data_IF_117665163611
#
_entry.id   IF_117665163611
#
_cell.length_a   1.000
_cell.length_b   1.000
_cell.length_c   1.000
_cell.angle_alpha   90.00
_cell.angle_beta   90.00
_cell.angle_gamma   90.00
#
_symmetry.space_group_name_H-M   'P 1'
#
loop_
_entity.id
_entity.type
_entity.pdbx_description
1 polymer ?
#
# COMPACT_ATOMS: atom_id res chain seq x y z
N UNK A 1 21.01 4.91 5.88
CA UNK A 1 20.44 5.82 5.49
C UNK A 1 20.56 7.05 5.64
N UNK A 2 20.61 8.36 4.72
CA UNK A 2 21.03 9.38 4.98
C UNK A 2 20.13 10.48 4.97
N UNK A 3 19.40 11.13 5.42
CA UNK A 3 18.20 12.17 6.02
C UNK A 3 18.60 13.72 5.53
N UNK A 4 17.91 13.95 4.78
CA UNK A 4 18.26 15.50 4.07
C UNK A 4 17.61 16.58 4.38
N UNK A 5 16.00 16.06 4.76
CA UNK A 5 15.06 16.92 5.24
C UNK A 5 14.31 16.33 6.09
N UNK A 6 13.68 16.67 7.32
CA UNK A 6 14.10 18.01 7.69
C UNK A 6 15.10 18.51 8.59
N UNK A 7 16.08 17.76 9.39
CA UNK A 7 16.95 18.18 9.83
C UNK A 7 18.09 17.07 8.82
N UNK A 8 19.39 17.34 8.93
CA UNK A 8 20.12 16.14 8.47
C UNK A 8 20.83 15.39 9.53
N UNK A 9 20.40 14.05 9.42
CA UNK A 9 20.76 13.27 9.73
C UNK A 9 21.49 11.75 9.36
N UNK A 10 22.44 11.17 9.56
CA UNK A 10 23.13 10.58 9.25
C UNK A 10 23.19 8.50 9.81
N UNK A 11 23.64 7.62 8.74
CA UNK A 11 23.49 6.47 8.99
C UNK A 11 22.04 5.92 10.03
N UNK A 12 20.50 6.49 9.41
CA UNK A 12 19.50 5.98 9.83
C UNK A 12 18.74 4.58 9.60
N UNK A 13 18.48 3.49 10.68
CA UNK A 13 17.33 2.58 10.49
C UNK A 13 16.49 2.87 9.76
N UNK A 14 15.86 2.43 8.58
CA UNK A 14 14.82 2.66 8.10
C UNK A 14 13.46 2.09 9.19
N UNK A 15 13.29 1.07 9.93
CA UNK A 15 12.61 0.74 10.80
C UNK A 15 12.21 1.43 11.92
N UNK A 16 13.09 2.20 12.04
CA UNK A 16 13.52 2.98 13.27
C UNK A 16 12.79 4.64 12.86
N UNK A 17 13.30 5.07 11.84
CA UNK A 17 12.96 6.09 10.93
C UNK A 17 11.18 5.95 10.43
N UNK A 18 10.89 5.03 9.83
CA UNK A 18 9.74 5.09 9.81
C UNK A 18 8.37 5.02 11.08
N UNK A 19 8.72 4.04 12.19
CA UNK A 19 8.34 4.15 13.42
C UNK A 19 8.48 5.39 14.68
N UNK A 20 9.20 5.93 14.09
CA UNK A 20 8.71 7.73 14.45
C UNK A 20 7.75 8.50 14.17
N UNK A 21 6.97 8.34 13.42
CA UNK A 21 6.40 8.76 12.59
C UNK A 21 5.42 8.80 13.42
N UNK A 22 4.51 10.11 13.27
CA UNK A 22 2.98 9.96 13.99
C UNK A 22 1.90 9.78 13.14
N UNK A 23 1.09 8.57 12.98
CA UNK A 23 0.03 8.70 11.89
C UNK A 23 -1.56 8.76 13.06
N UNK A 24 -1.95 9.43 12.49
CA UNK A 24 -2.99 9.71 13.63
C UNK A 24 -4.36 9.73 12.96
N UNK A 25 -4.63 8.19 12.98
CA UNK A 25 -6.20 7.67 12.10
C UNK A 25 -6.88 8.19 12.50
N UNK A 26 -7.98 9.03 11.25
CA UNK A 26 -9.41 9.31 11.74
C UNK A 26 -10.93 8.92 12.21
N UNK A 27 -11.10 9.70 12.32
CA UNK A 27 -12.19 8.96 13.41
C UNK A 27 -12.83 7.73 12.79
N UNK A 28 -13.24 7.73 11.42
CA UNK A 28 -14.43 7.03 10.57
C UNK A 28 -13.59 6.49 9.52
N UNK A 29 -11.93 6.50 9.53
CA UNK A 29 -11.12 5.25 8.55
C UNK A 29 -9.83 5.16 9.20
N UNK A 30 -9.05 4.18 8.30
CA UNK A 30 -7.50 4.26 8.59
C UNK A 30 -7.00 5.47 7.95
N UNK A 31 -5.59 6.02 8.96
CA UNK A 31 -4.86 6.53 7.99
C UNK A 31 -4.49 5.91 7.00
N UNK A 32 -4.25 6.25 5.78
CA UNK A 32 -4.09 5.93 4.57
C UNK A 32 -2.85 5.88 3.93
N UNK A 33 -1.80 5.67 3.98
CA UNK A 33 -0.30 5.64 3.00
C UNK A 33 -0.28 4.79 2.00
N UNK A 34 0.53 5.51 1.06
CA UNK A 34 0.57 5.14 0.17
C UNK A 34 1.72 4.75 -0.45
N UNK A 35 2.40 3.67 -1.06
CA UNK A 35 4.34 3.54 -1.83
C UNK A 35 4.11 3.41 -2.66
N UNK A 36 5.03 4.26 -3.71
CA UNK A 36 5.18 3.62 -4.68
C UNK A 36 6.64 3.91 -4.86
N UNK A 37 7.50 3.51 -6.31
CA UNK A 37 8.70 3.72 -6.83
C UNK A 37 8.77 3.51 -8.21
N UNK A 38 9.31 4.95 -8.61
CA UNK A 38 9.57 5.22 -10.07
C UNK A 38 10.35 5.70 -10.67
N UNK A 39 10.73 5.52 -11.69
CA UNK A 39 12.00 6.20 -12.23
C UNK A 39 11.82 7.63 -12.06
N UNK A 40 13.07 8.55 -12.74
CA UNK A 40 13.19 10.03 -12.83
C UNK A 40 12.29 10.66 -14.10
N UNK A 41 11.91 9.79 -14.78
CA UNK A 41 10.85 10.28 -15.68
C UNK A 41 9.21 9.78 -15.16
N UNK A 42 9.23 9.12 -14.11
CA UNK A 42 8.08 8.64 -13.81
C UNK A 42 7.17 7.78 -13.87
N UNK A 43 8.31 6.66 -14.56
CA UNK A 43 7.58 5.26 -14.78
C UNK A 43 7.59 4.54 -13.49
N UNK A 44 6.59 3.65 -13.19
CA UNK A 44 6.50 2.72 -11.96
C UNK A 44 6.81 0.99 -12.54
N UNK A 45 7.29 0.94 -14.13
CA UNK A 45 7.40 -0.34 -14.44
C UNK A 45 8.78 -0.89 -15.14
N UNK A 46 9.36 -1.45 -15.18
CA UNK A 46 10.29 -1.72 -16.15
C UNK A 46 10.14 -3.01 -17.01
N UNK A 47 9.56 -3.60 -18.02
CA UNK A 47 9.45 -5.02 -18.45
C UNK A 47 7.84 -5.54 -17.74
N UNK A 48 6.71 -4.67 -17.72
CA UNK A 48 5.67 -4.69 -17.18
C UNK A 48 5.85 -4.86 -15.42
N UNK A 49 6.76 -5.17 -14.63
CA UNK A 49 7.24 -5.38 -13.28
C UNK A 49 8.04 -3.78 -12.52
N UNK A 50 7.47 -3.62 -11.30
CA UNK A 50 8.13 -2.82 -10.34
C UNK A 50 9.45 -3.26 -10.31
N UNK A 51 10.18 -4.37 -10.13
CA UNK A 51 11.05 -4.82 -9.57
C UNK A 51 12.88 -4.53 -10.21
N UNK A 52 12.35 -4.38 -11.36
CA UNK A 52 13.60 -3.49 -12.56
C UNK A 52 13.89 -1.81 -11.47
N UNK A 53 13.16 -1.25 -11.09
CA UNK A 53 12.96 -0.11 -10.26
C UNK A 53 13.40 0.00 -8.85
N UNK A 54 13.19 -1.35 -8.19
CA UNK A 54 13.24 -1.76 -6.51
C UNK A 54 14.95 -1.57 -6.41
N UNK A 55 15.35 -0.75 -5.73
CA UNK A 55 17.24 -1.02 -5.16
C UNK A 55 16.91 -1.60 -4.03
N UNK A 56 18.37 -1.79 -3.22
CA UNK A 56 18.78 -2.40 -2.22
C UNK A 56 17.62 -0.79 -0.78
N UNK A 57 18.36 -0.12 -1.45
CA UNK A 57 17.68 1.08 -0.45
C UNK A 57 16.01 0.90 -0.71
N UNK A 58 15.59 0.92 -1.68
CA UNK A 58 14.15 1.18 -1.83
C UNK A 58 13.24 -0.40 -1.45
N UNK A 59 13.96 -1.37 -1.16
CA UNK A 59 13.60 -2.76 -0.34
C UNK A 59 13.60 -2.70 0.63
N UNK A 60 14.63 -1.99 1.62
CA UNK A 60 14.61 -2.00 3.05
C UNK A 60 13.41 -0.70 3.37
N UNK A 61 13.36 0.07 2.80
CA UNK A 61 12.25 0.69 3.29
C UNK A 61 10.67 0.89 3.30
N UNK A 62 10.72 -0.49 2.08
CA UNK A 62 9.61 -0.90 1.19
C UNK A 62 9.50 -2.00 2.68
N UNK A 63 10.05 -3.24 3.23
CA UNK A 63 10.30 -4.06 4.21
C UNK A 63 9.79 -3.00 5.98
N UNK A 64 10.95 -1.65 5.81
CA UNK A 64 10.38 -1.26 7.02
C UNK A 64 8.93 -0.30 7.06
N UNK A 65 8.28 0.39 5.88
CA UNK A 65 6.72 0.31 5.96
C UNK A 65 5.40 -0.78 6.09
N UNK A 66 6.19 -1.98 5.57
CA UNK A 66 5.32 -3.02 5.81
C UNK A 66 5.02 -3.95 7.50
N UNK A 67 5.65 -3.08 8.11
CA UNK A 67 5.91 -3.35 9.44
C UNK A 67 4.90 -2.32 10.49
N UNK A 68 4.26 -1.20 9.31
CA UNK A 68 3.60 0.00 10.46
C UNK A 68 2.01 -0.61 10.19
N UNK A 69 1.26 -1.08 9.21
CA UNK A 69 -0.14 -0.95 8.91
C UNK A 69 -1.00 -2.21 9.34
N UNK A 70 -1.93 -2.06 9.78
CA UNK A 70 -2.94 -2.97 10.29
C UNK A 70 -3.32 -3.84 8.79
N UNK A 71 -3.42 -3.08 7.81
CA UNK A 71 -3.83 -3.59 6.63
C UNK A 71 -2.76 -3.28 5.55
N UNK A 72 -2.52 -4.34 4.64
CA UNK A 72 -1.74 -3.82 3.66
C UNK A 72 -2.38 -4.17 2.44
N UNK A 73 -2.37 -3.35 1.38
CA UNK A 73 -4.10 -3.05 0.69
C UNK A 73 -3.31 -3.22 -0.82
N UNK A 74 -3.37 -3.75 -1.75
CA UNK A 74 -3.29 -3.67 -3.72
C UNK A 74 -4.60 -3.80 -4.41
N UNK A 75 -4.19 -3.93 -5.61
CA UNK A 75 -5.19 -4.13 -6.40
C UNK A 75 -5.46 -5.49 -6.74
N UNK A 76 -5.97 -5.75 -7.29
CA UNK A 76 -6.20 -7.02 -7.78
C UNK A 76 -5.01 -7.21 -9.22
N UNK A 77 -5.02 -6.39 -10.17
CA UNK A 77 -4.09 -6.23 -10.95
C UNK A 77 -2.23 -6.66 -10.38
N UNK A 78 -2.03 -5.79 -9.61
CA UNK A 78 -0.78 -5.68 -9.22
C UNK A 78 -0.59 -7.32 -8.03
N UNK A 79 -1.30 -7.09 -7.57
CA UNK A 79 -1.46 -8.59 -6.84
C UNK A 79 -0.90 -9.92 -7.52
N UNK A 80 -1.84 -10.55 -8.63
CA UNK A 80 -1.47 -11.16 -9.93
C UNK A 80 -0.27 -10.42 -10.55
N UNK A 81 0.36 -9.59 -11.33
CA UNK A 81 1.68 -9.09 -11.44
C UNK A 81 3.16 -9.32 -10.80
N UNK A 82 2.55 -9.07 -9.87
CA UNK A 82 3.86 -9.04 -8.51
C UNK A 82 3.62 -10.31 -8.08
N UNK A 83 2.54 -11.48 -7.71
CA UNK A 83 2.43 -12.67 -7.06
C UNK A 83 2.75 -12.47 -5.83
N UNK A 84 1.68 -11.87 -5.82
CA UNK A 84 1.77 -11.44 -4.09
C UNK A 84 1.53 -12.92 -3.27
N UNK A 85 1.89 -13.43 -2.04
CA UNK A 85 1.71 -13.96 -1.00
C UNK A 85 1.26 -13.74 0.25
N UNK A 86 1.49 -14.60 1.22
CA UNK A 86 1.14 -14.29 2.66
C UNK A 86 2.11 -13.18 3.60
N UNK A 87 1.86 -12.61 4.15
CA UNK A 87 3.22 -10.96 4.82
C UNK A 87 4.25 -11.66 5.74
N UNK A 88 5.12 -11.64 5.09
CA UNK A 88 6.47 -12.58 6.17
C UNK A 88 7.02 -10.81 6.88
N UNK A 89 7.20 -11.42 7.94
CA UNK A 89 8.19 -10.02 9.04
C UNK A 89 8.69 -11.29 9.67
N UNK A 90 9.84 -10.80 9.88
CA UNK A 90 10.87 -11.49 11.43
C UNK A 90 10.36 -11.14 12.42
N UNK A 91 11.10 -12.57 13.38
CA UNK A 91 10.49 -12.20 14.47
C UNK A 91 10.18 -10.62 15.59
N UNK A 92 11.50 -9.77 15.41
CA UNK A 92 11.86 -8.84 15.72
C UNK A 92 10.29 -7.66 15.26
N UNK A 93 10.39 -7.72 14.36
CA UNK A 93 9.31 -6.90 13.64
C UNK A 93 7.90 -7.77 13.84
N UNK A 94 7.88 -8.69 14.50
CA UNK A 94 6.29 -9.29 15.06
C UNK A 94 6.35 -8.52 16.55
N UNK A 95 7.40 -9.34 16.62
CA UNK A 95 7.60 -8.39 18.38
C UNK A 95 7.34 -6.91 18.99
N UNK A 96 7.97 -6.26 17.32
CA UNK A 96 7.60 -4.49 17.67
C UNK A 96 6.36 -4.10 17.49
N UNK A 97 5.23 -5.14 16.25
CA UNK A 97 4.17 -4.51 16.23
C UNK A 97 3.22 -5.45 17.23
N UNK A 98 3.31 -6.20 18.36
CA UNK A 98 2.76 -6.63 19.61
C UNK A 98 2.82 -5.98 20.42
N UNK A 99 3.95 -5.53 21.31
CA UNK A 99 4.63 -4.02 21.47
C UNK A 99 3.61 -2.99 21.57
N UNK A 100 3.70 -2.70 20.04
CA UNK A 100 2.36 -1.33 19.69
C UNK A 100 1.27 -1.53 19.54
N UNK A 101 0.71 -3.11 20.15
CA UNK A 101 -0.63 -2.92 20.50
C UNK A 101 -1.23 -4.09 19.20
N UNK A 102 -0.29 -4.28 18.26
CA UNK A 102 -1.02 -4.36 16.78
C UNK A 102 -1.21 -6.17 16.84
N UNK A 103 -1.82 -7.03 15.56
CA UNK A 103 -1.44 -7.83 15.35
C UNK A 103 0.20 -8.09 14.76
N UNK A 104 0.61 -9.56 15.21
CA UNK A 104 1.97 -9.97 14.55
C UNK A 104 2.53 -9.63 13.03
N UNK A 105 1.31 -10.02 12.26
CA UNK A 105 1.26 -9.28 10.95
C UNK A 105 0.63 -8.62 10.59
N UNK A 106 0.20 -7.26 9.92
CA UNK A 106 -0.70 -7.23 8.78
C UNK A 106 -1.75 -8.12 8.12
N UNK A 107 -2.52 -7.23 8.27
CA UNK A 107 -3.16 -8.65 7.33
C UNK A 107 -3.49 -7.76 5.73
N UNK A 108 -3.59 -8.96 4.63
CA UNK A 108 -3.48 -8.17 3.12
C UNK A 108 -4.98 -8.12 3.14
N UNK A 109 -4.72 -6.89 2.36
CA UNK A 109 -6.71 -6.60 1.57
C UNK A 109 -6.57 -6.23 0.45
N UNK A 110 -7.29 -6.91 -0.64
CA UNK A 110 -7.13 -7.17 -2.14
C UNK A 110 -8.26 -6.35 -2.82
N UNK A 111 -8.78 -5.02 -3.51
CA UNK A 111 -9.06 -4.58 -3.99
C UNK A 111 -9.72 -5.38 -5.32
N UNK A 112 -10.79 -5.95 -5.60
CA UNK A 112 -11.23 -6.55 -6.54
C UNK A 112 -12.59 -6.74 -7.20
N UNK A 113 -13.13 -5.67 -7.44
CA UNK A 113 -14.64 -5.51 -7.60
C UNK A 113 -15.77 -6.37 -8.65
N UNK A 114 -14.78 -7.08 -9.51
CA UNK A 114 -15.61 -8.75 -9.38
C UNK A 114 -15.60 -9.70 -8.82
N UNK A 115 -14.38 -10.01 -7.76
CA UNK A 115 -13.63 -10.94 -6.96
C UNK A 115 -13.10 -11.80 -8.09
N UNK A 116 -12.68 -11.98 -9.38
CA UNK A 116 -12.08 -12.58 -9.90
C UNK A 116 -10.28 -12.58 -9.50
N UNK A 117 -10.69 -13.65 -8.53
CA UNK A 117 -8.95 -14.15 -7.91
C UNK A 117 -8.89 -15.70 -7.84
N UNK A 118 -7.91 -16.33 -7.87
CA UNK A 118 -7.79 -17.31 -8.40
C UNK A 118 -7.31 -18.25 -6.94
N UNK A 119 -8.61 -18.60 -6.62
CA UNK A 119 -8.44 -19.31 -5.08
C UNK A 119 -6.90 -20.12 -4.73
N UNK A 120 -6.51 -20.91 -5.92
CA UNK A 120 -5.46 -21.78 -5.59
C UNK A 120 -3.88 -21.25 -5.86
N UNK A 121 -4.40 -19.41 -5.75
CA UNK A 121 -2.91 -18.80 -5.83
C UNK A 121 -2.14 -18.24 -4.60
N UNK A 122 -1.21 -17.89 -4.73
CA UNK A 122 -0.20 -17.69 -3.51
C UNK A 122 -0.68 -17.45 -2.57
N UNK A 123 -1.59 -16.13 -2.76
CA UNK A 123 -1.92 -15.15 -2.09
C UNK A 123 -2.85 -15.91 -0.73
N UNK A 124 -3.59 -17.08 -0.95
CA UNK A 124 -4.23 -18.12 -0.02
C UNK A 124 -3.23 -19.21 0.60
N UNK A 125 -2.31 -19.08 0.17
CA UNK A 125 -1.38 -20.46 0.35
C UNK A 125 -1.04 -21.01 1.87
N UNK A 126 -1.80 -19.75 3.24
CA UNK A 126 -1.71 -19.72 4.65
C UNK A 126 -3.19 -19.59 4.63
N UNK A 127 -3.30 -20.48 5.42
CA UNK A 127 -4.62 -20.66 5.83
C UNK A 127 -4.81 -19.53 7.18
N UNK A 128 -4.01 -19.54 7.87
CA UNK A 128 -3.94 -18.33 9.13
C UNK A 128 -3.90 -17.51 8.41
N UNK A 129 -3.15 -16.96 7.56
CA UNK A 129 -3.43 -15.24 7.09
C UNK A 129 -4.51 -15.25 6.01
N UNK A 130 -6.14 -15.60 6.44
CA UNK A 130 -6.95 -15.15 5.74
C UNK A 130 -7.17 -13.85 4.95
N UNK A 131 -6.85 -13.29 3.76
CA UNK A 131 -6.77 -12.17 3.07
C UNK A 131 -8.00 -11.89 2.98
N UNK A 132 -8.63 -10.10 3.16
CA UNK A 132 -8.94 -9.64 3.20
C UNK A 132 -10.10 -9.19 1.50
N UNK A 133 -11.00 -9.91 0.94
CA UNK A 133 -11.33 -9.22 -0.85
C UNK A 133 -12.45 -8.45 -0.60
N UNK A 134 -11.92 -6.59 -1.10
CA UNK A 134 -12.62 -5.95 -0.58
C UNK A 134 -13.72 -5.83 -2.41
N UNK A 135 -15.03 -6.11 -2.78
CA UNK A 135 -15.37 -6.56 -3.84
C UNK A 135 -16.67 -5.98 -4.11
N UNK A 136 -17.46 -5.58 -5.03
CA UNK A 136 -19.07 -4.85 -4.90
C UNK A 136 -20.23 -5.87 -4.66
N UNK A 137 -21.06 -5.69 -4.33
CA UNK A 137 -22.64 -6.34 -4.61
C UNK A 137 -22.86 -7.24 -5.44
N UNK A 138 -22.49 -6.48 -6.76
CA UNK A 138 -22.42 -6.77 -8.36
C UNK A 138 -21.40 -7.91 -8.56
N UNK A 139 -20.64 -8.13 -8.17
CA UNK A 139 -19.42 -9.42 -8.03
C UNK A 139 -20.83 -10.62 -8.31
N UNK A 140 -19.82 -11.42 -9.12
CA UNK A 140 -20.68 -12.88 -9.48
C UNK A 140 -20.85 -13.81 -7.98
N UNK A 141 -21.72 -14.06 -8.20
CA UNK A 141 -21.92 -15.12 -6.57
C UNK A 141 -21.04 -16.29 -6.57
N UNK A 142 -20.83 -16.79 -7.75
CA UNK A 142 -19.98 -17.76 -7.88
C UNK A 142 -18.49 -17.85 -7.61
N UNK A 143 -18.12 -16.72 -7.81
CA UNK A 143 -16.65 -15.94 -8.04
C UNK A 143 -16.43 -15.57 -6.43
N UNK A 144 -18.03 -14.96 -5.75
CA UNK A 144 -17.46 -14.79 -4.42
C UNK A 144 -17.51 -16.10 -3.20
N UNK A 145 -18.57 -16.65 -4.09
CA UNK A 145 -18.30 -17.97 -3.31
C UNK A 145 -17.40 -19.12 -3.39
N UNK A 146 -16.41 -19.21 -4.57
CA UNK A 146 -14.96 -19.69 -4.37
C UNK A 146 -14.22 -19.26 -3.61
N UNK A 147 -14.14 -17.62 -2.93
CA UNK A 147 -13.61 -17.35 -2.42
C UNK A 147 -13.58 -17.10 -0.68
N UNK A 148 -14.91 -17.82 -0.41
CA UNK A 148 -15.21 -17.82 1.07
C UNK A 148 -14.58 -18.38 1.82
N UNK A 149 -13.51 -19.89 1.29
CA UNK A 149 -13.63 -20.80 1.92
C UNK A 149 -11.84 -20.25 2.52
N UNK A 150 -11.26 -19.17 1.57
CA UNK A 150 -10.22 -18.67 1.63
C UNK A 150 -9.70 -17.40 2.26
N UNK A 151 -10.67 -16.17 1.87
CA UNK A 151 -10.73 -15.34 2.32
C UNK A 151 -11.76 -14.44 3.31
N UNK A 152 -11.51 -13.27 3.99
CA UNK A 152 -12.65 -12.56 4.88
C UNK A 152 -13.28 -11.78 3.05
N UNK A 153 -14.77 -11.68 2.98
CA UNK A 153 -15.37 -10.86 2.31
C UNK A 153 -15.67 -9.62 2.70
N UNK A 154 -15.48 -8.36 1.89
CA UNK A 154 -15.93 -6.89 2.73
C UNK A 154 -16.87 -6.49 1.17
N UNK A 155 -18.33 -6.39 1.23
CA UNK A 155 -18.75 -5.89 0.05
C UNK A 155 -18.88 -4.13 0.31
N UNK A 156 -18.39 -3.51 -0.41
CA UNK A 156 -18.66 -2.37 -0.74
C UNK A 156 -18.61 -1.75 -1.85
N UNK A 157 -20.11 -0.67 -1.99
CA UNK A 157 -20.53 -0.22 -3.48
C UNK A 157 -20.94 -1.39 -4.10
N UNK A 158 -21.90 -0.79 -5.60
CA UNK A 158 -22.59 -1.78 -6.64
C UNK A 158 -21.97 -1.77 -7.90
N UNK A 159 -21.21 -0.93 -8.22
CA UNK A 159 -20.44 -0.86 -9.44
C UNK A 159 -19.12 -1.15 -9.91
N UNK A 160 -18.69 0.17 -8.68
CA UNK A 160 -17.65 -0.12 -8.41
C UNK A 160 -17.01 0.14 -6.91
N UNK A 161 -16.12 -0.29 -6.47
CA UNK A 161 -15.74 -0.42 -5.03
C UNK A 161 -15.68 1.20 -4.34
N UNK A 162 -16.41 0.75 -3.27
CA UNK A 162 -17.06 2.19 -2.62
C UNK A 162 -15.41 2.10 -1.24
N UNK A 163 -14.67 3.14 -1.63
CA UNK A 163 -13.95 2.37 -0.79
C UNK A 163 -13.64 3.28 1.09
N UNK A 164 -14.46 4.26 0.84
CA UNK A 164 -15.21 4.99 2.07
C UNK A 164 -15.51 4.20 2.85
N UNK A 165 -17.17 3.02 2.25
CA UNK A 165 -17.62 2.42 3.10
C UNK A 165 -16.70 0.84 3.42
N UNK A 166 -15.46 0.66 2.02
CA UNK A 166 -15.04 -0.45 3.02
C UNK A 166 -13.62 0.30 4.02
N UNK A 167 -13.16 1.12 3.67
CA UNK A 167 -12.23 2.00 5.18
C UNK A 167 -12.90 1.94 6.68
N UNK A 168 -14.73 2.31 6.47
CA UNK A 168 -15.00 2.59 7.76
C UNK A 168 -15.08 1.04 8.22
N UNK A 169 -15.30 0.17 7.56
CA UNK A 169 -15.40 -1.39 8.32
C UNK A 169 -14.39 -1.94 8.62
N UNK A 170 -12.91 -1.34 7.90
CA UNK A 170 -11.89 -2.02 8.18
C UNK A 170 -11.75 -1.23 9.67
N UNK A 171 -12.27 0.25 9.39
CA UNK A 171 -12.16 1.13 11.27
C UNK A 171 -12.94 0.30 12.25
N UNK A 172 -13.95 -0.13 11.91
CA UNK A 172 -14.74 -0.69 12.84
C UNK A 172 -14.04 -1.87 13.38
N UNK A 173 -13.21 -3.14 12.80
CA UNK A 173 -12.40 -3.95 12.62
C UNK A 173 -11.14 -3.75 13.88
N UNK A 174 -11.02 -2.22 14.10
CA UNK A 174 -9.70 -1.83 14.99
C UNK A 174 -8.47 -1.48 13.95
N UNK A 175 -9.26 -1.40 12.68
CA UNK A 175 -7.93 -1.28 11.63
C UNK A 175 -7.36 0.31 11.79
N UNK A 176 -6.19 0.99 12.43
CA UNK A 176 -6.14 2.67 12.40
C UNK A 176 -4.82 2.53 11.17
N UNK A 177 -4.10 1.98 10.44
CA UNK A 177 -3.16 2.57 9.24
C UNK A 177 -3.12 1.63 8.25
N UNK A 178 -3.78 2.10 7.33
CA UNK A 178 -3.60 1.06 5.86
C UNK A 178 -2.30 1.76 5.06
N UNK A 179 -1.74 0.56 4.61
CA UNK A 179 -0.69 0.91 3.31
C UNK A 179 -0.80 0.13 1.88
N UNK A 180 -1.55 1.11 1.61
CA UNK A 180 -1.51 0.95 -0.02
C UNK A 180 0.07 0.63 -1.08
N UNK A 181 -0.16 -0.34 -1.76
CA UNK A 181 0.94 -0.71 -2.16
C UNK A 181 0.47 -1.02 -3.88
N UNK A 182 -0.51 0.26 -4.22
CA UNK A 182 -1.02 0.53 -5.52
C UNK A 182 -2.24 -0.76 -6.08
N UNK A 183 -2.23 -1.17 -7.09
CA UNK A 183 -1.85 -0.39 -8.67
C UNK A 183 -2.49 1.16 -8.77
N UNK A 184 -1.98 1.63 -10.21
CA UNK A 184 -2.29 2.83 -10.52
C UNK A 184 -3.52 3.15 -10.56
N UNK A 185 -4.82 2.17 -10.85
CA UNK A 185 -5.88 2.73 -10.87
C UNK A 185 -6.32 2.78 -9.61
N UNK A 186 -6.17 1.84 -8.65
CA UNK A 186 -6.49 2.09 -6.92
C UNK A 186 -5.81 3.65 -6.40
N UNK A 187 -4.62 3.56 -6.61
CA UNK A 187 -4.01 4.72 -6.27
C UNK A 187 -4.86 6.33 -6.72
N UNK A 188 -4.70 5.93 -8.29
CA UNK A 188 -6.24 6.98 -8.75
C UNK A 188 -7.53 7.40 -8.06
N UNK A 189 -7.90 6.39 -7.42
CA UNK A 189 -9.27 6.47 -7.13
C UNK A 189 -9.40 7.03 -5.32
N UNK A 190 -8.26 6.26 -4.97
CA UNK A 190 -7.82 6.81 -3.53
C UNK A 190 -7.62 8.59 -3.69
N UNK A 191 -6.57 8.96 -4.65
CA UNK A 191 -6.54 10.05 -4.89
C UNK A 191 -8.08 11.33 -5.77
N UNK A 192 -8.99 10.47 -6.04
CA UNK A 192 -10.33 11.08 -6.84
C UNK A 192 -11.50 11.29 -5.02
N UNK A 193 -11.33 10.15 -4.19
CA UNK A 193 -12.03 9.94 -3.26
C UNK A 193 -11.44 10.67 -1.73
N UNK A 194 -10.40 11.37 -2.47
CA UNK A 194 -9.39 12.08 -1.20
C UNK A 194 -9.11 11.46 0.34
N UNK A 195 -8.65 10.22 -0.24
CA UNK A 195 -8.69 9.48 1.07
C UNK A 195 -7.43 9.07 1.24
N UNK A 196 -6.04 9.80 0.49
CA UNK A 196 -4.66 9.60 0.70
C UNK A 196 -4.30 10.83 1.52
N UNK A 197 -3.55 10.11 3.02
CA UNK A 197 -3.11 10.86 4.19
C UNK A 197 -1.32 11.23 4.23
N UNK A 198 -0.85 10.41 3.19
CA UNK A 198 0.69 10.18 3.67
C UNK A 198 0.82 9.54 2.04
N UNK A 199 2.07 9.70 1.02
CA UNK A 199 2.60 9.40 0.11
C UNK A 199 4.10 9.28 0.51
N UNK A 200 4.62 8.04 0.31
CA UNK A 200 5.72 7.61 0.03
C UNK A 200 6.42 6.93 -1.53
N UNK A 201 7.52 8.26 -2.25
CA UNK A 201 7.99 7.83 -3.47
C UNK A 201 9.07 7.59 -3.60
N UNK A 202 9.90 6.67 -4.04
CA UNK A 202 11.16 6.38 -4.27
C UNK A 202 11.42 6.59 -5.56
N UNK A 203 12.32 7.60 -5.64
CA UNK A 203 12.44 7.73 -6.99
C UNK A 203 13.78 7.12 -7.47
N UNK A 204 13.91 5.71 -8.01
CA UNK A 204 15.10 5.39 -8.65
C UNK A 204 15.89 6.31 -9.91
N UNK A 205 17.11 5.92 -9.81
CA UNK A 205 18.12 6.89 -10.34
C UNK A 205 18.33 5.83 -11.96
N UNK A 206 16.45 6.04 -12.72
CA UNK A 206 16.58 5.22 -14.16
C UNK A 206 15.53 5.85 -14.90
N UNK A 207 16.38 5.92 -16.31
CA UNK A 207 15.15 6.95 -17.47
C UNK A 207 14.75 5.33 -18.02
N UNK A 208 13.45 5.55 -18.18
CA UNK A 208 12.68 4.34 -18.97
C UNK A 208 12.33 4.77 -20.44
N UNK A 209 11.95 6.06 -20.32
CA UNK A 209 11.23 6.79 -21.63
C UNK A 209 10.41 5.64 -22.01
N UNK A 210 9.63 6.17 -23.21
CA UNK A 210 8.31 5.87 -23.56
C UNK A 210 6.98 6.13 -23.18
N UNK A 211 5.65 5.00 -23.31
CA UNK A 211 4.80 5.27 -22.60
C UNK A 211 4.13 4.40 -21.17
N UNK A 212 5.63 4.37 -20.37
CA UNK A 212 5.48 3.43 -18.95
C UNK A 212 4.48 3.69 -18.14
N UNK A 213 3.77 3.33 -17.52
CA UNK A 213 2.88 3.41 -16.30
C UNK A 213 2.87 4.01 -15.43
N UNK A 214 2.10 5.02 -14.66
CA UNK A 214 2.25 6.09 -14.01
C UNK A 214 1.85 5.71 -12.84
N UNK A 215 2.05 5.99 -11.08
CA UNK A 215 2.33 5.70 -10.12
C UNK A 215 0.13 6.05 -10.15
N UNK A 216 0.04 6.75 -10.27
CA UNK A 216 -1.51 6.89 -10.58
C UNK A 216 -2.34 6.72 -12.40
N UNK A 217 -2.89 5.88 -12.62
CA UNK A 217 -3.99 5.84 -14.28
C UNK A 217 -5.29 5.88 -14.12
N UNK A 218 -5.99 6.93 -14.20
CA UNK A 218 -7.56 7.16 -14.73
C UNK A 218 -7.76 8.37 -14.43
N UNK A 219 -9.20 8.31 -14.63
CA UNK A 219 -9.88 9.77 -14.34
C UNK A 219 -9.01 11.00 -13.37
N UNK A 220 -9.10 12.56 -13.80
CA UNK A 220 -8.27 13.24 -12.54
C UNK A 220 -9.45 13.23 -11.13
N UNK A 221 -8.73 13.68 -10.03
CA UNK A 221 -9.56 14.34 -9.35
C UNK A 221 -10.14 15.48 -9.30
N UNK A 222 -11.43 16.18 -9.01
CA UNK A 222 -12.41 17.20 -9.15
C UNK A 222 -11.04 18.49 -9.04
N UNK A 223 -10.44 18.07 -7.78
CA UNK A 223 -9.36 19.19 -7.11
C UNK A 223 -8.24 18.66 -6.36
N UNK A 224 -7.13 19.30 -7.70
CA UNK A 224 -5.47 18.94 -6.70
C UNK A 224 -5.55 18.71 -5.63
N UNK A 225 -4.94 17.74 -4.80
CA UNK A 225 -4.56 18.03 -3.51
C UNK A 225 -3.12 18.31 -3.17
N UNK A 226 -2.88 18.82 -1.95
CA UNK A 226 -1.82 19.26 -2.06
C UNK A 226 -1.22 18.99 -0.61
N UNK A 227 -0.30 17.93 -0.49
CA UNK A 227 0.60 17.39 0.58
C UNK A 227 2.13 18.10 1.29
N UNK A 228 2.40 17.91 2.64
CA UNK A 228 3.42 18.95 2.31
C UNK A 228 4.51 17.52 2.74
N UNK A 229 5.97 18.49 2.10
CA UNK A 229 6.94 17.06 2.21
C UNK A 229 7.61 17.54 3.44
N UNK A 230 7.48 16.30 3.93
CA UNK A 230 7.98 15.41 5.77
C UNK A 230 8.60 14.97 5.42
N UNK A 231 9.57 14.31 4.70
CA UNK A 231 11.08 13.65 4.47
C UNK A 231 11.68 13.47 3.63
N UNK A 232 12.60 13.96 3.49
CA UNK A 232 13.77 13.32 2.01
C UNK A 232 15.17 12.66 2.71
N UNK A 233 15.37 11.31 2.35
CA UNK A 233 16.16 10.49 2.40
C UNK A 233 17.00 10.06 1.60
N UNK A 234 18.33 9.96 1.38
CA UNK A 234 19.33 9.04 0.20
C UNK A 234 20.00 7.90 0.84
N UNK A 235 20.28 7.05 -0.33
CA UNK A 235 21.25 5.67 -0.09
C UNK A 235 21.18 5.52 -1.89
N UNK A 236 22.30 5.18 -1.53
CA UNK A 236 22.85 4.56 -3.09
C UNK A 236 22.61 4.97 -4.31
N UNK A 237 21.99 6.53 -4.48
CA UNK A 237 21.71 7.47 -5.32
C UNK A 237 19.96 7.28 -5.27
N UNK A 238 19.61 6.60 -4.49
CA UNK A 238 17.87 6.85 -4.75
C UNK A 238 17.41 7.89 -3.62
N UNK A 239 16.70 8.66 -4.29
CA UNK A 239 15.36 9.43 -3.25
C UNK A 239 14.51 8.71 -2.72
N UNK A 240 14.56 8.65 -1.54
CA UNK A 240 12.74 7.97 -0.74
C UNK A 240 12.35 9.43 -0.03
N UNK A 241 11.48 9.98 -0.59
CA UNK A 241 10.25 11.04 -0.40
C UNK A 241 9.07 10.68 0.52
N UNK A 242 8.96 11.40 1.34
CA UNK A 242 7.54 11.29 2.37
C UNK A 242 6.64 12.63 2.18
N UNK A 243 5.86 12.54 1.81
CA UNK A 243 4.74 13.93 1.89
C UNK A 243 3.42 13.31 2.73
N UNK A 244 3.32 14.32 3.09
CA UNK A 244 1.58 13.83 4.28
C UNK A 244 0.88 14.85 4.46
N UNK A 245 -0.21 14.74 4.94
CA UNK A 245 -1.60 15.82 5.33
C UNK A 245 -0.76 16.77 6.02
N UNK A 246 -1.40 18.15 6.62
CA UNK A 246 -1.30 18.49 7.82
C UNK A 246 -2.34 17.66 8.46
N UNK A 247 -1.70 17.75 9.74
CA UNK A 247 -2.16 17.19 11.14
C UNK A 247 -2.77 18.51 11.97
#
# INVERSE_FOLDING_TARGET
MDQLFPTPLANLDPVELVAAETRPAPPDRPWVLVNMVASIDGAIEVEGRSGGLSSRADKAMFHALRQLPDVIMAGAGTVRVENYGPVKLDADAQARRVARGQQALPRLAVVSGRAHLDPASRLFSDPTQRPIVITTTNASSDAVDELRDVADIIFAGSDTVDLRAAFAELREQGMKTLLCEGGPTLNNQLLRDDLVDEWCQTIAPVLTGGNAAQPSTGSPPQVARSLQLARVVVEDDVLLLRYARES
#
